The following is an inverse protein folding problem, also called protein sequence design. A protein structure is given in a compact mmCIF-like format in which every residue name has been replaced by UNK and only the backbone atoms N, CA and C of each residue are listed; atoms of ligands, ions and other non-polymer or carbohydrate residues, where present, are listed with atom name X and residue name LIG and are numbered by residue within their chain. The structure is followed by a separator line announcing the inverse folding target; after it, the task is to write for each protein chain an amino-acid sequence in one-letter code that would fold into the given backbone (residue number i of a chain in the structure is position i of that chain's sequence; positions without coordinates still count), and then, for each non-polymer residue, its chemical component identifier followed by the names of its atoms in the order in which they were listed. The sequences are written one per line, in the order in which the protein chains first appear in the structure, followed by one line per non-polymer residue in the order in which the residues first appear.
data_IF_959409091198
#
_entry.id   IF_959409091198
#
_cell.length_a   1.000
_cell.length_b   1.000
_cell.length_c   1.000
_cell.angle_alpha   90.00
_cell.angle_beta   90.00
_cell.angle_gamma   90.00
#
_symmetry.space_group_name_H-M   'P 1'
#
loop_
_entity.id
_entity.type
_entity.pdbx_description
1 polymer ?
#
# COMPACT_ATOMS: atom_id res chain seq x y z
N UNK A 1 20.53 -61.45 -30.22
CA UNK A 1 19.31 -60.85 -29.08
C UNK A 1 20.30 -60.12 -27.92
N UNK A 2 21.25 -60.05 -27.45
CA UNK A 2 22.06 -59.61 -25.92
C UNK A 2 22.48 -58.22 -26.09
N UNK A 3 22.84 -58.20 -27.05
CA UNK A 3 23.03 -56.60 -27.50
C UNK A 3 22.08 -55.36 -27.32
N UNK A 4 20.93 -55.77 -28.05
CA UNK A 4 19.54 -54.78 -27.80
C UNK A 4 18.84 -54.28 -26.60
N UNK A 5 19.09 -55.88 -25.81
CA UNK A 5 18.53 -55.71 -24.29
C UNK A 5 19.93 -54.92 -22.99
N UNK A 6 20.99 -54.56 -23.52
CA UNK A 6 21.64 -53.50 -22.92
C UNK A 6 21.68 -52.43 -22.95
N UNK A 7 21.73 -51.68 -24.41
CA UNK A 7 21.10 -50.52 -24.55
C UNK A 7 19.97 -50.06 -24.23
N UNK A 8 18.78 -50.92 -24.13
CA UNK A 8 17.70 -50.33 -23.70
C UNK A 8 17.58 -50.15 -22.02
N UNK A 9 18.58 -51.00 -21.32
CA UNK A 9 18.64 -51.02 -20.47
C UNK A 9 19.38 -49.26 -19.70
N UNK A 10 20.24 -49.14 -20.48
CA UNK A 10 21.62 -47.99 -20.42
C UNK A 10 20.13 -46.91 -20.30
N UNK A 11 19.64 -46.51 -21.30
CA UNK A 11 17.94 -45.73 -21.74
C UNK A 11 17.26 -45.38 -20.82
N UNK A 12 17.11 -46.56 -20.13
CA UNK A 12 15.99 -45.90 -18.90
C UNK A 12 16.79 -45.45 -17.88
N UNK A 13 17.91 -45.85 -17.26
CA UNK A 13 18.73 -45.26 -16.05
C UNK A 13 19.24 -43.84 -16.56
N UNK A 14 18.82 -43.51 -17.91
CA UNK A 14 19.66 -42.08 -17.94
C UNK A 14 18.40 -41.58 -17.99
N UNK A 15 17.18 -41.84 -18.58
CA UNK A 15 16.28 -40.97 -18.31
C UNK A 15 15.48 -41.28 -17.09
N UNK A 16 15.86 -42.30 -16.10
CA UNK A 16 15.69 -42.12 -14.68
C UNK A 16 16.57 -41.15 -13.87
N UNK A 17 17.78 -40.92 -13.96
CA UNK A 17 18.33 -39.81 -13.53
C UNK A 17 18.52 -38.54 -13.74
N UNK A 18 17.77 -37.81 -15.58
CA UNK A 18 17.63 -36.64 -15.67
C UNK A 18 15.92 -36.47 -15.02
N UNK A 19 15.03 -37.50 -14.92
CA UNK A 19 13.51 -36.97 -14.04
C UNK A 19 14.14 -37.41 -12.67
N UNK A 20 14.83 -37.64 -12.23
CA UNK A 20 15.40 -37.17 -10.73
C UNK A 20 16.10 -36.01 -10.62
N UNK A 21 17.13 -35.51 -11.42
CA UNK A 21 17.87 -34.57 -11.25
C UNK A 21 16.64 -33.32 -12.02
N UNK A 22 15.39 -33.68 -12.17
CA UNK A 22 14.56 -32.87 -12.79
C UNK A 22 13.64 -32.31 -11.39
N UNK A 23 13.62 -33.42 -10.75
CA UNK A 23 12.52 -33.54 -9.55
C UNK A 23 12.76 -32.74 -8.65
N UNK A 24 14.31 -33.14 -8.46
CA UNK A 24 14.80 -32.07 -7.20
C UNK A 24 14.84 -30.41 -7.35
N UNK A 25 14.92 -30.19 -9.19
CA UNK A 25 14.47 -28.75 -8.82
C UNK A 25 13.59 -27.99 -8.63
N UNK A 26 12.07 -28.60 -8.57
CA UNK A 26 10.97 -28.03 -8.38
C UNK A 26 10.46 -27.44 -6.73
N UNK A 27 11.49 -27.93 -5.84
CA UNK A 27 11.48 -28.22 -4.40
C UNK A 27 11.97 -27.12 -3.56
N UNK A 28 12.44 -26.19 -4.08
CA UNK A 28 13.57 -25.00 -3.35
C UNK A 28 13.30 -23.97 -3.08
N UNK A 29 11.73 -23.29 -3.77
CA UNK A 29 11.61 -22.04 -3.46
C UNK A 29 10.17 -22.20 -2.53
N UNK A 30 10.29 -21.84 -0.99
CA UNK A 30 9.71 -21.67 -0.05
C UNK A 30 9.49 -20.19 -0.10
N UNK A 31 8.54 -19.48 -1.28
CA UNK A 31 8.18 -18.64 -1.79
C UNK A 31 7.09 -17.96 -2.03
N UNK A 32 6.09 -18.68 -1.88
CA UNK A 32 4.70 -18.44 -1.94
C UNK A 32 3.41 -19.41 -1.37
N UNK A 33 4.13 -19.57 -0.19
CA UNK A 33 3.23 -20.40 0.77
C UNK A 33 2.32 -19.16 2.06
N UNK A 34 1.61 -18.08 1.46
CA UNK A 34 1.19 -17.49 2.61
C UNK A 34 -0.13 -17.27 1.85
N UNK A 35 -1.19 -18.33 1.88
CA UNK A 35 -2.41 -17.82 2.59
C UNK A 35 -3.38 -16.42 1.73
N UNK A 36 -4.03 -17.01 0.70
CA UNK A 36 -5.21 -16.43 0.48
C UNK A 36 -6.63 -16.90 1.64
N UNK A 37 -6.65 -15.46 2.49
CA UNK A 37 -7.89 -15.22 3.65
C UNK A 37 -7.88 -13.73 3.32
N UNK A 38 -8.42 -13.00 2.06
CA UNK A 38 -8.63 -12.00 2.47
C UNK A 38 -10.51 -12.18 2.20
N UNK A 39 -11.18 -11.98 3.64
CA UNK A 39 -12.40 -11.93 3.71
C UNK A 39 -13.05 -10.93 4.40
N UNK A 40 -12.05 -9.75 3.69
CA UNK A 40 -12.68 -8.46 3.90
C UNK A 40 -13.21 -7.59 2.89
N UNK A 41 -14.22 -7.28 2.84
CA UNK A 41 -15.06 -6.04 1.40
C UNK A 41 -14.32 -5.14 1.49
N UNK A 42 -12.93 -4.79 1.61
CA UNK A 42 -11.99 -3.84 1.74
C UNK A 42 -10.77 -3.91 0.88
N UNK A 43 -11.09 -3.40 -0.35
CA UNK A 43 -9.74 -3.86 -1.07
C UNK A 43 -8.76 -3.24 -0.41
N UNK A 44 -7.39 -3.34 0.16
CA UNK A 44 -6.60 -2.57 0.15
C UNK A 44 -6.30 -1.69 -1.02
N UNK A 45 -6.45 -0.44 -1.37
CA UNK A 45 -6.31 0.79 -1.59
C UNK A 45 -4.81 0.66 -1.59
N UNK A 46 -3.82 1.14 -2.55
CA UNK A 46 -2.07 1.03 -2.23
C UNK A 46 -2.11 1.91 -1.52
N UNK A 47 -1.35 2.44 -0.26
CA UNK A 47 -0.82 3.88 0.09
C UNK A 47 0.34 4.04 -0.09
N UNK A 48 0.68 5.41 -0.44
CA UNK A 48 1.83 5.65 -0.90
C UNK A 48 2.41 5.56 0.44
N UNK A 49 3.28 4.72 0.54
CA UNK A 49 4.50 4.46 1.39
C UNK A 49 5.31 6.24 1.54
N UNK A 50 5.40 6.72 0.49
CA UNK A 50 6.00 7.98 1.00
C UNK A 50 4.99 9.27 1.45
N UNK A 51 3.73 8.89 0.95
CA UNK A 51 3.02 10.19 1.86
C UNK A 51 2.65 9.40 3.16
N UNK A 52 2.33 8.34 4.09
CA UNK A 52 2.34 8.07 4.95
C UNK A 52 3.75 8.17 6.10
N UNK A 53 4.93 8.35 5.43
CA UNK A 53 6.51 8.76 5.67
C UNK A 53 6.27 10.35 6.21
N UNK A 54 5.49 11.05 5.13
CA UNK A 54 5.32 12.43 4.92
C UNK A 54 4.07 12.25 6.43
N UNK A 55 3.00 11.95 6.33
CA UNK A 55 1.94 12.15 7.29
C UNK A 55 2.59 11.65 8.84
N UNK A 56 3.53 10.86 8.85
CA UNK A 56 3.68 10.37 10.32
C UNK A 56 5.03 11.82 10.74
N UNK A 57 5.67 12.39 10.26
CA UNK A 57 6.49 12.97 10.32
C UNK A 57 6.09 14.80 10.62
N UNK A 58 4.91 15.25 10.01
CA UNK A 58 4.91 16.21 9.90
C UNK A 58 2.88 16.33 10.06
N UNK A 59 2.17 15.37 10.40
CA UNK A 59 1.01 15.79 10.82
C UNK A 59 0.43 14.87 11.60
N UNK A 60 0.47 13.58 12.04
CA UNK A 60 0.08 12.95 13.12
C UNK A 60 0.38 12.99 14.49
N UNK A 61 1.27 14.50 14.64
CA UNK A 61 1.59 15.20 15.81
C UNK A 61 -0.25 15.65 16.27
N UNK A 62 -1.34 15.76 15.76
CA UNK A 62 -2.21 16.42 15.90
C UNK A 62 -3.52 15.44 15.68
N UNK A 63 -2.63 14.75 14.29
CA UNK A 63 -3.57 14.11 13.38
C UNK A 63 -3.46 12.60 13.40
N UNK A 64 -3.11 11.82 14.79
CA UNK A 64 -2.71 10.70 14.74
C UNK A 64 -4.66 9.63 14.59
N UNK A 65 -4.81 8.30 14.04
CA UNK A 65 -6.35 7.93 14.23
C UNK A 65 -6.81 9.24 13.35
N UNK A 66 -6.47 9.53 12.71
CA UNK A 66 -7.38 10.57 11.38
C UNK A 66 -8.12 11.38 12.63
N UNK A 67 -7.74 11.65 13.55
CA UNK A 67 -8.68 12.18 14.87
C UNK A 67 -7.89 13.76 14.81
N UNK A 68 -8.07 14.70 15.49
CA UNK A 68 -7.69 16.23 15.62
C UNK A 68 -7.82 16.37 17.10
N UNK A 69 -6.70 16.25 17.51
CA UNK A 69 -6.29 16.47 19.12
C UNK A 69 -6.70 18.06 19.60
N UNK A 70 -6.92 19.12 18.49
CA UNK A 70 -7.14 20.46 18.57
C UNK A 70 -8.52 20.95 19.05
N UNK A 71 -8.96 20.38 18.07
CA UNK A 71 -10.95 20.45 17.62
C UNK A 71 -11.13 18.84 16.94
N UNK A 72 -11.82 18.37 18.25
CA UNK A 72 -12.29 17.15 17.37
C UNK A 72 -13.41 16.48 16.78
N UNK A 73 -13.96 17.66 16.06
CA UNK A 73 -14.79 17.47 15.31
C UNK A 73 -14.25 17.89 13.72
N UNK A 74 -12.80 18.29 13.64
CA UNK A 74 -12.35 18.67 12.50
C UNK A 74 -11.50 17.79 12.46
N UNK A 75 -11.60 16.44 12.30
CA UNK A 75 -11.07 15.06 12.37
C UNK A 75 -10.88 15.18 10.80
N UNK A 76 -9.76 13.93 10.69
CA UNK A 76 -9.93 13.65 8.83
C UNK A 76 -10.74 12.64 8.33
N UNK A 77 -11.89 11.91 9.06
CA UNK A 77 -12.84 11.05 8.38
C UNK A 77 -13.48 11.42 7.89
N UNK A 78 -13.69 10.68 6.37
CA UNK A 78 -14.61 11.73 5.25
C UNK A 78 -15.96 12.33 5.48
N UNK A 79 -17.01 12.26 6.78
CA UNK A 79 -17.88 12.68 7.20
C UNK A 79 -17.45 14.17 7.48
N UNK A 80 -16.27 14.70 8.27
CA UNK A 80 -16.02 15.56 8.73
C UNK A 80 -15.22 16.20 7.70
N UNK A 81 -14.16 15.92 6.46
CA UNK A 81 -14.20 16.45 5.43
C UNK A 81 -14.89 16.85 3.95
N UNK A 82 -15.79 16.11 4.34
CA UNK A 82 -17.12 16.25 3.48
C UNK A 82 -18.06 17.75 4.01
N UNK A 83 -18.06 17.63 5.48
CA UNK A 83 -18.45 18.83 6.13
C UNK A 83 -17.71 20.26 6.01
N UNK A 84 -16.68 19.90 6.44
CA UNK A 84 -15.81 20.87 6.68
C UNK A 84 -14.89 21.86 6.40
N UNK A 85 -14.16 20.90 5.15
CA UNK A 85 -13.43 20.76 3.97
C UNK A 85 -13.90 21.43 2.83
N UNK A 86 -13.73 22.66 2.41
CA UNK A 86 -13.49 23.25 1.39
C UNK A 86 -13.43 22.67 0.29
N UNK A 87 -14.57 22.49 -0.70
CA UNK A 87 -14.55 21.89 -1.81
C UNK A 87 -14.16 20.25 -2.02
N UNK A 88 -13.96 19.87 -0.63
CA UNK A 88 -14.21 18.42 -0.89
C UNK A 88 -15.17 17.67 -1.81
N UNK A 89 -16.16 17.95 -1.82
CA UNK A 89 -17.02 17.20 -2.74
C UNK A 89 -16.95 17.12 -3.84
N UNK A 90 -16.33 18.00 -4.54
CA UNK A 90 -16.30 18.35 -5.67
C UNK A 90 -15.07 17.70 -6.55
N UNK A 91 -13.85 18.52 -5.91
CA UNK A 91 -12.30 18.26 -5.93
C UNK A 91 -11.80 17.83 -4.41
N UNK A 92 -11.55 16.20 -4.33
CA UNK A 92 -10.99 15.95 -2.66
C UNK A 92 -9.54 16.04 -2.53
N UNK A 93 -8.78 15.25 -3.94
CA UNK A 93 -7.72 15.76 -3.42
C UNK A 93 -7.08 17.17 -3.49
N UNK A 94 -7.50 18.14 -4.04
CA UNK A 94 -7.13 19.27 -4.59
C UNK A 94 -7.64 20.25 -3.10
N UNK A 95 -8.66 20.15 -2.39
CA UNK A 95 -8.83 20.67 -1.89
C UNK A 95 -8.23 20.35 -0.46
N UNK A 96 -7.67 18.65 -0.09
CA UNK A 96 -6.76 19.06 0.78
C UNK A 96 -4.89 19.22 0.51
N UNK A 97 -4.86 19.36 -0.36
CA UNK A 97 -3.79 20.17 -1.30
C UNK A 97 -3.69 21.83 -0.55
N UNK A 98 -4.85 22.36 -0.82
CA UNK A 98 -4.90 23.62 -0.69
C UNK A 98 -5.18 23.86 0.92
N UNK A 99 -5.37 22.87 1.28
CA UNK A 99 -5.36 23.53 3.36
C UNK A 99 -4.21 22.95 3.81
N UNK A 100 -3.12 22.04 3.19
CA UNK A 100 -1.99 21.21 3.52
C UNK A 100 -0.78 22.85 3.18
N UNK A 101 -1.13 23.33 1.79
CA UNK A 101 -0.37 24.28 1.64
C UNK A 101 -0.83 25.20 2.30
N UNK A 102 -1.53 26.42 2.66
CA UNK A 102 -1.89 27.19 2.71
C UNK A 102 -2.20 27.09 5.17
N UNK A 103 -2.34 26.19 5.23
CA UNK A 103 -3.20 26.03 6.90
C UNK A 103 -4.13 26.45 6.84
N UNK A 104 -4.97 26.48 8.13
CA UNK A 104 -5.93 27.18 8.45
C UNK A 104 -6.25 27.30 10.27
N UNK A 105 -6.69 28.58 10.72
CA UNK A 105 -6.16 28.57 11.96
C UNK A 105 -5.16 27.99 12.66
N UNK A 106 -5.07 27.25 13.58
CA UNK A 106 -4.20 26.55 14.20
C UNK A 106 -3.47 25.00 13.32
N UNK A 107 -3.93 24.70 12.44
CA UNK A 107 -3.19 24.24 11.33
C UNK A 107 -2.32 25.41 10.35
N UNK A 108 -0.77 25.02 10.60
CA UNK A 108 0.09 25.35 10.22
C UNK A 108 0.21 25.08 8.49
N UNK A 109 0.63 25.73 7.73
CA UNK A 109 1.04 26.15 6.08
C UNK A 109 2.05 25.35 6.31
N UNK A 110 2.20 24.43 5.15
CA UNK A 110 3.08 23.47 4.85
C UNK A 110 4.20 23.58 3.39
N UNK A 111 3.39 24.87 2.54
CA UNK A 111 3.54 25.17 1.20
C UNK A 111 5.47 25.69 1.67
N UNK A 112 6.32 26.37 2.55
CA UNK A 112 7.82 26.33 2.24
C UNK A 112 7.99 25.42 3.17
N UNK A 113 7.59 24.09 3.92
CA UNK A 113 8.71 22.38 4.52
C UNK A 113 8.01 21.53 3.46
N UNK A 114 7.52 21.29 2.49
CA UNK A 114 7.23 19.99 2.15
C UNK A 114 7.70 20.57 0.55
N UNK A 115 8.18 19.75 -0.34
CA UNK A 115 7.57 20.48 -1.89
C UNK A 115 6.45 19.90 -2.16
N UNK A 116 6.27 20.78 -3.70
CA UNK A 116 4.71 20.48 -4.27
C UNK A 116 4.19 18.49 -4.53
N UNK A 117 5.19 17.93 -4.84
CA UNK A 117 5.23 16.76 -5.09
C UNK A 117 4.91 15.73 -3.48
N UNK A 118 5.72 16.20 -2.08
CA UNK A 118 4.98 15.14 -1.01
C UNK A 118 3.99 15.89 -0.90
N UNK A 119 3.24 17.16 -1.08
CA UNK A 119 2.50 17.85 -0.36
C UNK A 119 1.13 17.02 -1.20
N UNK A 120 1.24 16.82 -2.57
CA UNK A 120 0.58 15.80 -3.31
C UNK A 120 0.15 13.91 -2.64
N UNK A 121 1.53 13.74 -2.63
CA UNK A 121 1.70 12.54 -1.54
C UNK A 121 1.14 12.35 -0.40
N UNK A 122 1.21 13.88 0.79
CA UNK A 122 -0.03 13.64 2.08
C UNK A 122 -1.49 12.97 1.81
N UNK A 123 -1.47 14.21 0.51
CA UNK A 123 -2.80 14.93 0.43
C UNK A 123 -3.75 13.49 -0.36
N UNK A 124 -2.89 12.67 -0.96
CA UNK A 124 -3.35 11.48 -1.37
C UNK A 124 -3.70 10.54 -0.29
N UNK A 125 -2.31 10.39 0.30
CA UNK A 125 -2.28 9.69 1.74
C UNK A 125 -3.43 9.60 2.19
N UNK A 126 -4.05 11.17 2.64
CA UNK A 126 -4.95 11.25 3.43
C UNK A 126 -6.13 11.30 2.97
N UNK A 127 -6.56 11.39 1.72
CA UNK A 127 -7.84 11.25 1.42
C UNK A 127 -8.00 9.32 0.79
N UNK A 128 -6.94 8.66 1.06
CA UNK A 128 -7.05 7.09 0.65
C UNK A 128 -7.65 6.58 2.15
N UNK A 129 -6.84 6.64 2.88
CA UNK A 129 -7.21 6.51 4.54
C UNK A 129 -8.69 7.19 4.52
N UNK A 130 -9.09 8.83 4.65
CA UNK A 130 -10.32 8.78 4.84
C UNK A 130 -11.20 8.13 4.35
N UNK A 131 -11.21 7.41 2.87
CA UNK A 131 -12.25 6.85 2.31
C UNK A 131 -12.62 5.30 2.46
N UNK A 132 -11.36 5.60 3.38
CA UNK A 132 -11.63 3.64 3.98
C UNK A 132 -11.80 3.41 5.20
N UNK A 133 -11.94 4.91 5.49
CA UNK A 133 -13.10 4.79 6.92
C UNK A 133 -11.88 5.28 8.11
N UNK A 134 -10.28 5.67 7.57
CA UNK A 134 -9.49 5.90 8.33
C UNK A 134 -8.91 5.00 8.94
#
# INVERSE_FOLDING_TARGET
MRVIRSIFGLAIAYFAIVIALLFNFTLINPALAETSTITSSHLPVPETPIGKTIFNNNCASCHIGGANILVEYKNLHKEALLKYLENYKTNPITAIITQVQNGKNAMPAFKNQLTEAEIIEVATYVFQNSESGW
#
